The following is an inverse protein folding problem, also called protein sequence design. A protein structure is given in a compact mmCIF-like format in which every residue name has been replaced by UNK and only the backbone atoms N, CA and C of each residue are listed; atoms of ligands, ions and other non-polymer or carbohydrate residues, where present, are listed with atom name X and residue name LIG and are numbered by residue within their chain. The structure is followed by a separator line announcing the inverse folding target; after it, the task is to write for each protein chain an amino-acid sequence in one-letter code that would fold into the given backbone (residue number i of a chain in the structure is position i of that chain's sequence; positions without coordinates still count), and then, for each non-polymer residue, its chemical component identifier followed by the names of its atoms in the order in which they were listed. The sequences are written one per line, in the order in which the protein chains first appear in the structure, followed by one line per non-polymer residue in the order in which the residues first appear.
data_IF_602896973232
#
_entry.id   IF_602896973232
#
_cell.length_a   1.000
_cell.length_b   1.000
_cell.length_c   1.000
_cell.angle_alpha   90.00
_cell.angle_beta   90.00
_cell.angle_gamma   90.00
#
_symmetry.space_group_name_H-M   'P 1'
#
loop_
_entity.id
_entity.type
_entity.pdbx_description
1 polymer ?
#
# COMPACT_ATOMS: atom_id res chain seq x y z
N UNK A 1 -25.19 15.80 19.08
CA UNK A 1 -23.78 14.67 19.00
C UNK A 1 -23.79 14.19 17.63
N UNK A 2 -23.92 15.10 16.20
CA UNK A 2 -23.74 15.21 14.95
C UNK A 2 -22.19 15.19 14.91
N UNK A 3 -21.43 14.24 14.46
CA UNK A 3 -20.39 14.50 13.76
C UNK A 3 -20.44 15.49 12.10
N UNK A 4 -19.85 16.58 11.96
CA UNK A 4 -19.91 16.84 10.85
C UNK A 4 -18.95 16.80 10.07
N UNK A 5 -19.05 17.03 8.45
CA UNK A 5 -18.00 16.55 7.58
C UNK A 5 -16.48 17.16 7.92
N UNK A 6 -16.47 18.41 8.34
CA UNK A 6 -15.57 18.92 8.58
C UNK A 6 -14.70 18.31 9.31
N UNK A 7 -15.22 17.39 10.58
CA UNK A 7 -14.56 17.12 11.90
C UNK A 7 -13.99 15.76 11.03
N UNK A 8 -14.82 14.92 10.55
CA UNK A 8 -14.54 13.99 9.78
C UNK A 8 -13.41 14.05 8.72
N UNK A 9 -13.45 15.44 8.50
CA UNK A 9 -11.98 15.32 7.49
C UNK A 9 -10.93 15.93 7.65
N UNK A 10 -10.85 16.80 9.19
CA UNK A 10 -9.70 16.83 10.19
C UNK A 10 -8.79 15.05 10.39
N UNK A 11 -9.72 14.86 11.06
CA UNK A 11 -9.48 13.33 11.38
C UNK A 11 -9.01 12.60 10.36
N UNK A 12 -9.19 12.55 9.27
CA UNK A 12 -8.81 11.55 8.13
C UNK A 12 -7.36 11.86 7.48
N UNK A 13 -7.12 13.91 7.32
CA UNK A 13 -5.98 14.08 7.25
C UNK A 13 -4.92 14.06 8.39
N UNK A 14 -5.40 13.60 9.78
CA UNK A 14 -4.35 13.80 10.83
C UNK A 14 -3.37 12.08 10.47
N UNK A 15 -4.76 11.47 10.06
CA UNK A 15 -4.13 9.91 9.64
C UNK A 15 -3.70 9.81 8.71
N UNK A 16 -3.92 10.45 7.54
CA UNK A 16 -2.83 10.24 6.39
C UNK A 16 -1.72 11.06 6.21
N UNK A 17 -1.07 11.83 7.34
CA UNK A 17 0.40 12.39 7.87
C UNK A 17 0.60 11.54 8.53
N UNK A 18 0.15 10.42 9.18
CA UNK A 18 0.70 9.55 9.83
C UNK A 18 1.30 8.29 9.25
N UNK A 19 0.49 8.20 7.88
CA UNK A 19 0.71 7.08 6.96
C UNK A 19 2.34 6.83 6.11
N UNK A 20 2.50 5.76 6.10
CA UNK A 20 4.22 6.16 5.60
C UNK A 20 3.57 5.27 3.98
N UNK A 21 3.46 5.93 3.19
CA UNK A 21 3.35 5.39 1.63
C UNK A 21 4.58 5.21 0.69
N UNK A 22 4.33 4.23 -0.58
CA UNK A 22 5.63 4.39 -0.93
C UNK A 22 5.05 4.39 -2.29
N UNK A 23 5.60 5.04 -3.79
CA UNK A 23 4.92 5.07 -5.16
C UNK A 23 6.06 3.84 -5.74
N UNK A 24 5.41 3.06 -6.21
CA UNK A 24 6.21 1.89 -6.81
C UNK A 24 5.80 1.80 -8.29
N UNK A 25 6.33 1.17 -9.33
CA UNK A 25 5.73 0.54 -10.78
C UNK A 25 4.92 -0.26 -10.81
N UNK A 26 3.66 -0.39 -11.28
CA UNK A 26 2.93 -1.41 -11.65
C UNK A 26 3.82 -2.98 -12.27
N UNK A 27 5.06 -2.67 -12.86
CA UNK A 27 5.50 -3.64 -13.27
C UNK A 27 6.49 -4.40 -12.30
N UNK A 28 6.12 -3.91 -10.73
CA UNK A 28 7.17 -4.46 -9.30
C UNK A 28 6.28 -5.68 -9.38
N UNK A 29 7.12 -6.41 -9.28
CA UNK A 29 7.11 -7.84 -9.27
C UNK A 29 6.34 -8.10 -7.40
N UNK A 30 5.47 -9.06 -7.24
CA UNK A 30 5.00 -9.21 -6.20
C UNK A 30 5.90 -9.19 -5.09
N UNK A 31 7.00 -10.23 -4.98
CA UNK A 31 8.35 -10.50 -4.33
C UNK A 31 8.99 -9.24 -4.13
N UNK A 32 9.29 -8.58 -4.90
CA UNK A 32 9.91 -7.07 -4.74
C UNK A 32 9.30 -6.44 -3.88
N UNK A 33 8.21 -6.37 -4.16
CA UNK A 33 6.85 -5.02 -3.22
C UNK A 33 6.93 -5.61 -1.85
N UNK A 34 7.17 -7.58 -1.76
CA UNK A 34 7.07 -8.27 -0.57
C UNK A 34 8.24 -7.06 0.41
N UNK A 35 9.64 -7.67 -0.02
CA UNK A 35 10.68 -7.14 -0.32
C UNK A 35 10.84 -5.73 0.52
N UNK A 36 10.36 -5.29 -0.09
CA UNK A 36 10.15 -3.07 0.23
C UNK A 36 9.55 -3.54 1.22
N UNK A 37 8.10 -4.19 1.87
CA UNK A 37 7.56 -3.95 3.27
C UNK A 37 8.85 -4.05 4.08
N UNK A 38 9.39 -5.70 3.99
CA UNK A 38 10.28 -5.72 4.74
C UNK A 38 11.64 -4.86 5.11
N UNK A 39 11.86 -4.61 4.26
CA UNK A 39 13.23 -3.53 4.43
C UNK A 39 13.06 -2.30 4.44
N UNK A 40 12.02 -1.81 4.35
CA UNK A 40 12.16 -0.51 4.59
C UNK A 40 12.13 0.14 6.21
N UNK A 41 12.99 1.47 6.06
CA UNK A 41 13.48 1.79 7.63
C UNK A 41 12.50 2.22 8.72
N UNK A 42 11.13 2.71 8.05
CA UNK A 42 10.32 2.49 8.86
C UNK A 42 8.97 2.01 7.99
N UNK A 43 8.23 1.35 8.85
CA UNK A 43 7.06 1.03 8.62
C UNK A 43 6.15 1.60 7.37
N UNK A 44 5.81 0.79 6.39
CA UNK A 44 5.28 1.36 5.32
C UNK A 44 4.08 0.77 5.14
N UNK A 45 2.76 1.73 5.53
CA UNK A 45 0.89 1.02 5.22
C UNK A 45 0.69 0.53 4.32
N UNK A 46 0.78 1.24 2.67
CA UNK A 46 0.90 0.83 1.24
C UNK A 46 1.59 0.99 0.66
N UNK A 47 1.91 0.70 -0.39
CA UNK A 47 2.39 0.67 -1.79
C UNK A 47 1.02 1.69 -2.65
N UNK A 48 1.50 2.50 -3.65
CA UNK A 48 0.59 3.71 -4.49
C UNK A 48 0.93 2.93 -5.59
N UNK A 49 0.50 2.22 -6.75
CA UNK A 49 0.70 1.15 -8.07
C UNK A 49 0.68 2.46 -8.65
N UNK A 50 1.60 2.65 -9.76
CA UNK A 50 1.10 3.79 -10.68
C UNK A 50 1.70 2.95 -11.74
N UNK A 51 1.60 4.07 -13.09
CA UNK A 51 2.23 3.30 -14.27
C UNK A 51 4.28 3.27 -14.18
N UNK A 52 4.58 4.64 -13.84
CA UNK A 52 5.69 4.67 -13.59
C UNK A 52 6.84 4.82 -12.10
N UNK A 53 5.75 4.56 -11.20
CA UNK A 53 6.31 4.58 -10.20
C UNK A 53 6.18 6.02 -9.72
N UNK A 54 5.82 7.25 -10.42
CA UNK A 54 6.27 8.50 -9.87
C UNK A 54 5.11 8.96 -8.86
N UNK A 55 5.02 9.91 -8.48
CA UNK A 55 4.31 10.74 -7.42
C UNK A 55 3.21 11.74 -8.53
N UNK A 56 3.30 12.06 -9.63
CA UNK A 56 2.76 12.68 -10.74
C UNK A 56 2.13 11.86 -11.25
N UNK A 57 2.04 10.49 -11.02
CA UNK A 57 1.66 9.42 -11.96
C UNK A 57 0.13 9.36 -11.24
N UNK A 58 -1.34 9.06 -12.25
CA UNK A 58 -2.51 8.25 -11.45
C UNK A 58 -2.26 7.22 -10.84
N UNK A 59 -2.81 7.38 -10.19
CA UNK A 59 -2.67 6.21 -8.60
C UNK A 59 -3.64 5.09 -9.23
N UNK A 60 -3.01 4.03 -9.59
CA UNK A 60 -4.10 2.46 -10.05
C UNK A 60 -4.15 1.99 -9.05
N UNK A 61 -3.88 1.46 -7.79
CA UNK A 61 -4.74 0.81 -6.63
C UNK A 61 -3.34 1.12 -5.81
N UNK A 62 -3.67 0.45 -4.46
CA UNK A 62 -3.59 0.61 -3.05
C UNK A 62 -3.35 -0.62 -3.21
N UNK A 63 -1.80 -1.17 -2.38
CA UNK A 63 -1.18 -2.76 -1.71
C UNK A 63 -1.20 -2.21 -0.28
N UNK A 64 -1.50 -2.98 -0.06
CA UNK A 64 -1.39 -3.19 1.45
C UNK A 64 -0.02 -4.46 1.79
N UNK A 65 0.34 -4.83 3.14
CA UNK A 65 1.36 -6.01 3.55
C UNK A 65 0.48 -7.10 2.83
N UNK A 66 -1.09 -6.88 3.90
CA UNK A 66 -2.12 -7.93 3.97
C UNK A 66 -2.29 -8.83 2.99
N UNK A 67 -2.15 -7.33 2.08
CA UNK A 67 -3.03 -7.75 0.43
C UNK A 67 -2.29 -8.48 -0.40
N UNK A 68 -0.54 -8.37 0.33
CA UNK A 68 0.69 -9.06 -0.77
C UNK A 68 0.46 -10.85 0.38
N UNK A 69 0.20 -10.40 1.42
CA UNK A 69 0.40 -12.16 2.18
C UNK A 69 -0.74 -12.90 2.24
N UNK A 70 -1.86 -12.11 1.45
CA UNK A 70 -3.19 -12.81 1.22
C UNK A 70 -2.40 -13.53 -0.14
N UNK A 71 -2.06 -12.69 -0.70
CA UNK A 71 -1.91 -13.51 -2.75
C UNK A 71 -0.85 -14.39 -2.14
N UNK A 72 0.53 -14.37 -1.59
CA UNK A 72 1.57 -15.29 -1.48
C UNK A 72 1.05 -16.88 -0.86
N UNK A 73 0.46 -16.34 0.08
CA UNK A 73 0.02 -17.35 0.53
C UNK A 73 -1.13 -18.43 -0.03
N UNK A 74 -2.09 -18.01 -0.98
CA UNK A 74 -3.19 -18.78 -1.79
C UNK A 74 -2.08 -19.32 -2.95
N UNK A 75 -1.42 -18.33 -3.44
CA UNK A 75 -0.32 -19.03 -4.54
C UNK A 75 0.54 -20.01 -4.68
N UNK A 76 1.03 -19.32 -3.53
CA UNK A 76 2.59 -20.76 -2.64
C UNK A 76 1.70 -22.06 -2.55
N UNK A 77 0.85 -22.15 -1.82
CA UNK A 77 0.14 -23.17 -2.03
C UNK A 77 -0.20 -23.97 -2.70
N UNK A 78 -0.33 -23.55 -4.01
CA UNK A 78 -0.58 -24.17 -5.84
C UNK A 78 0.85 -24.39 -5.79
N UNK A 79 1.87 -23.87 -5.35
CA UNK A 79 2.95 -24.26 -6.07
C UNK A 79 3.65 -25.91 -5.24
N UNK A 80 3.42 -25.87 -3.64
CA UNK A 80 3.73 -26.73 -3.16
C UNK A 80 2.89 -28.15 -3.33
N UNK A 81 1.92 -27.79 -3.87
CA UNK A 81 1.42 -29.13 -4.39
C UNK A 81 1.40 -29.91 -5.92
#
# INVERSE_FOLDING_TARGET
NTINLSGVAKDLLEYEKKSQYEFVASSMTVYQAWHLFQSSPTKLDALLLTESGRQEDRVEAIITYDDLLKYIYTHDQYVFN
#
